data_IF_105619372680
#
_entry.id   IF_105619372680
#
_cell.length_a   1.000
_cell.length_b   1.000
_cell.length_c   1.000
_cell.angle_alpha   90.00
_cell.angle_beta   90.00
_cell.angle_gamma   90.00
#
_symmetry.space_group_name_H-M   'P 1'
#
loop_
_entity.id
_entity.type
_entity.pdbx_description
1 polymer ?
#
# COMPACT_ATOMS: atom_id res chain seq x y z
N UNK A 1 22.47 9.86 -27.37
CA UNK A 1 21.94 9.65 -25.75
C UNK A 1 20.61 9.29 -25.40
N UNK A 2 20.09 8.08 -25.10
CA UNK A 2 18.58 7.96 -24.92
C UNK A 2 18.48 8.39 -23.95
N UNK A 3 17.29 9.39 -24.27
CA UNK A 3 16.92 10.64 -22.49
C UNK A 3 15.76 9.85 -21.93
N UNK A 4 16.36 9.17 -20.86
CA UNK A 4 15.64 8.34 -19.48
C UNK A 4 14.49 9.06 -19.35
N UNK A 5 13.36 9.76 -20.15
CA UNK A 5 12.18 9.57 -19.12
C UNK A 5 12.12 8.80 -18.09
N UNK A 6 12.16 9.55 -17.22
CA UNK A 6 11.95 9.24 -15.80
C UNK A 6 10.73 9.62 -15.55
N UNK A 7 9.33 8.35 -15.76
CA UNK A 7 8.34 7.82 -15.46
C UNK A 7 7.91 8.33 -13.79
N UNK A 8 7.33 9.23 -13.84
CA UNK A 8 6.54 9.60 -12.62
C UNK A 8 5.49 8.49 -11.96
N UNK A 9 5.89 7.82 -10.69
CA UNK A 9 5.12 7.02 -9.91
C UNK A 9 3.84 7.90 -8.85
N UNK A 10 4.84 8.73 -8.47
CA UNK A 10 3.54 9.34 -7.53
C UNK A 10 3.46 11.00 -7.85
N UNK A 11 2.22 11.49 -8.20
CA UNK A 11 2.25 13.06 -8.23
C UNK A 11 1.36 13.34 -7.51
N UNK A 12 1.89 14.24 -6.27
CA UNK A 12 0.86 14.77 -5.35
C UNK A 12 1.14 16.38 -5.50
N UNK A 13 -0.10 17.47 -5.61
CA UNK A 13 0.28 18.58 -5.68
C UNK A 13 -1.05 19.21 -4.94
N UNK A 14 -0.09 20.25 -4.01
CA UNK A 14 -0.67 21.41 -2.78
C UNK A 14 -2.08 20.28 -1.90
N UNK A 15 -1.13 19.05 -1.72
CA UNK A 15 -2.34 18.59 -0.96
C UNK A 15 -3.01 18.62 0.42
N UNK A 16 -3.61 18.64 0.91
CA UNK A 16 -4.51 18.91 2.22
C UNK A 16 -5.74 18.18 2.28
N UNK A 17 -5.24 17.87 4.08
CA UNK A 17 -6.56 17.27 4.57
C UNK A 17 -6.93 17.98 5.72
N UNK A 18 -8.31 17.46 6.03
CA UNK A 18 -8.72 18.23 7.37
C UNK A 18 -9.70 16.86 7.44
N UNK A 19 -10.16 16.86 8.70
CA UNK A 19 -11.16 15.91 9.71
C UNK A 19 -11.77 17.32 10.54
N UNK A 20 -12.77 17.54 10.31
CA UNK A 20 -13.60 18.71 10.90
C UNK A 20 -12.77 20.31 10.79
N UNK A 21 -12.80 20.46 11.82
CA UNK A 21 -11.82 21.74 12.57
C UNK A 21 -10.16 21.25 12.38
N UNK A 22 -10.21 20.58 12.09
CA UNK A 22 -8.47 19.98 12.54
C UNK A 22 -7.87 19.71 11.12
N UNK A 23 -6.81 20.82 11.04
CA UNK A 23 -5.65 20.33 9.94
C UNK A 23 -5.03 19.05 9.67
N UNK A 24 -4.83 18.40 9.46
CA UNK A 24 -3.87 17.62 9.16
C UNK A 24 -2.88 17.13 8.30
N UNK A 25 -3.03 17.75 7.45
CA UNK A 25 -2.14 17.75 6.03
C UNK A 25 -2.53 19.82 5.49
N UNK A 26 -1.43 20.31 5.29
CA UNK A 26 -1.69 21.81 4.78
C UNK A 26 -0.75 22.13 3.58
N UNK A 27 -0.93 21.34 2.90
CA UNK A 27 -0.31 22.03 1.16
C UNK A 27 0.91 20.48 1.07
N UNK A 28 0.96 19.79 0.86
CA UNK A 28 1.87 19.07 0.59
C UNK A 28 2.24 18.85 -0.57
N UNK A 29 3.41 19.12 -1.80
CA UNK A 29 3.29 18.45 -3.01
C UNK A 29 4.12 17.51 -2.91
N UNK A 30 4.60 16.76 -3.79
CA UNK A 30 5.72 15.72 -3.93
C UNK A 30 5.90 15.01 -5.70
N UNK A 31 6.85 14.77 -5.71
CA UNK A 31 6.84 14.05 -7.14
C UNK A 31 7.82 12.90 -6.85
N UNK A 32 7.09 11.49 -6.92
CA UNK A 32 8.41 10.23 -6.71
C UNK A 32 8.51 9.80 -8.47
N UNK A 33 9.62 9.59 -8.64
CA UNK A 33 9.77 8.80 -9.86
C UNK A 33 9.84 7.25 -9.70
N UNK A 34 9.72 6.38 -10.65
CA UNK A 34 9.79 5.30 -10.85
C UNK A 34 10.96 4.58 -10.04
N UNK A 35 10.88 3.30 -9.64
CA UNK A 35 11.89 2.89 -8.87
C UNK A 35 12.79 3.46 -7.91
N UNK A 36 12.42 4.54 -7.25
CA UNK A 36 12.83 5.00 -5.71
C UNK A 36 12.04 4.53 -4.66
N UNK A 37 12.82 4.58 -3.92
CA UNK A 37 12.35 4.16 -2.83
C UNK A 37 12.31 5.65 -2.00
N UNK A 38 11.49 5.75 -1.21
CA UNK A 38 10.94 7.13 -0.54
C UNK A 38 10.68 6.93 0.95
N UNK A 39 11.39 8.10 1.74
CA UNK A 39 11.20 8.00 2.90
C UNK A 39 10.35 9.01 3.67
N UNK A 40 9.47 9.03 4.21
CA UNK A 40 8.71 9.99 4.98
C UNK A 40 9.11 9.63 6.53
N UNK A 41 9.97 11.19 7.05
CA UNK A 41 10.41 11.53 8.09
C UNK A 41 9.50 12.71 8.78
N UNK A 42 9.71 12.66 10.29
CA UNK A 42 9.09 13.65 11.07
C UNK A 42 8.62 12.85 12.42
N UNK A 43 8.58 13.97 13.43
CA UNK A 43 7.63 13.82 14.35
C UNK A 43 6.22 13.34 14.31
N UNK A 44 5.58 12.78 15.75
CA UNK A 44 4.39 11.55 15.41
C UNK A 44 3.54 13.31 15.10
N UNK A 45 1.85 12.96 15.33
CA UNK A 45 1.37 14.07 14.57
C UNK A 45 1.52 15.32 13.27
N UNK A 46 3.38 14.52 12.34
CA UNK A 46 3.28 15.34 11.22
C UNK A 46 2.49 15.23 9.69
N UNK A 47 1.57 14.47 10.03
CA UNK A 47 1.20 14.23 8.73
C UNK A 47 1.45 12.99 7.90
N UNK A 48 2.33 12.01 8.07
CA UNK A 48 3.09 11.00 7.49
C UNK A 48 2.03 10.19 7.39
N UNK A 49 1.48 9.75 8.21
CA UNK A 49 -0.09 8.17 8.19
C UNK A 49 -0.71 8.87 7.37
N UNK A 50 -1.56 10.52 7.49
CA UNK A 50 -2.06 11.10 6.83
C UNK A 50 -2.00 11.39 5.33
N UNK A 51 -0.87 11.48 4.89
CA UNK A 51 0.07 11.50 3.16
C UNK A 51 0.05 9.84 3.02
N UNK A 52 0.19 8.97 3.63
CA UNK A 52 0.39 7.27 2.83
C UNK A 52 -1.23 7.49 2.45
N UNK A 53 -2.07 7.82 3.27
CA UNK A 53 -3.81 7.27 3.35
C UNK A 53 -4.05 7.76 2.02
N UNK A 54 -3.71 8.87 1.86
CA UNK A 54 -4.51 10.05 0.83
C UNK A 54 -3.47 9.24 -0.87
N UNK A 55 -1.96 9.39 -0.58
CA UNK A 55 -1.61 8.67 -1.52
C UNK A 55 -2.09 7.38 -2.40
N UNK A 56 -2.38 6.77 -1.03
CA UNK A 56 -2.78 4.84 -1.38
C UNK A 56 -4.48 5.37 -1.94
N UNK A 57 -4.97 6.18 -1.71
CA UNK A 57 -6.53 6.30 -1.84
C UNK A 57 -7.18 5.74 -0.89
N UNK A 58 -7.13 5.48 0.16
CA UNK A 58 -7.24 5.00 1.58
C UNK A 58 -8.33 6.00 1.95
N UNK A 59 -7.59 7.30 2.22
CA UNK A 59 -8.11 8.69 2.09
C UNK A 59 -8.55 9.93 1.05
N UNK A 60 -9.95 10.32 0.67
CA UNK A 60 -9.86 11.19 0.12
C UNK A 60 -9.42 12.73 0.42
N UNK A 61 -8.61 13.49 -0.12
CA UNK A 61 -8.06 15.05 -0.39
C UNK A 61 -9.57 15.56 0.54
N UNK A 62 -8.96 16.89 1.01
CA UNK A 62 -10.13 17.94 1.00
C UNK A 62 -9.86 19.03 0.12
N UNK A 63 -8.57 19.19 -0.32
CA UNK A 63 -8.42 19.66 -1.59
C UNK A 63 -6.80 19.57 -2.18
N UNK A 64 -6.31 19.92 -3.33
CA UNK A 64 -5.23 19.42 -3.72
C UNK A 64 -5.26 18.15 -4.59
N UNK A 65 -4.38 17.39 -5.80
CA UNK A 65 -4.56 16.20 -6.49
C UNK A 65 -3.33 15.13 -6.24
N UNK A 66 -3.82 14.05 -6.38
CA UNK A 66 -2.79 12.50 -6.32
C UNK A 66 -2.96 12.10 -7.64
N UNK A 67 -2.07 11.61 -8.24
CA UNK A 67 -1.87 10.46 -9.27
C UNK A 67 -0.77 9.49 -9.07
N UNK A 68 -0.96 8.48 -9.29
CA UNK A 68 -0.45 7.06 -8.99
C UNK A 68 -0.10 6.54 -10.71
N UNK A 69 0.95 6.28 -10.98
CA UNK A 69 1.04 5.83 -11.86
C UNK A 69 0.71 6.37 -13.15
N UNK A 70 -0.17 7.73 -13.29
CA UNK A 70 -1.01 8.39 -13.87
C UNK A 70 -2.51 8.46 -13.97
N UNK A 71 -2.85 7.59 -12.79
CA UNK A 71 -4.36 7.09 -12.37
C UNK A 71 -4.59 8.19 -11.23
N UNK A 72 -5.55 9.00 -11.35
CA UNK A 72 -6.14 9.88 -10.09
C UNK A 72 -6.89 9.14 -8.60
N UNK A 73 -6.27 9.04 -7.79
CA UNK A 73 -6.80 7.94 -6.50
C UNK A 73 -8.54 8.01 -6.26
N UNK A 74 -8.71 8.55 -6.85
CA UNK A 74 -10.23 9.53 -6.74
C UNK A 74 -11.17 8.09 -7.24
N UNK A 75 -10.05 7.41 -8.10
CA UNK A 75 -10.40 6.30 -9.15
C UNK A 75 -10.06 5.00 -8.37
N UNK A 76 -10.73 4.51 -7.45
CA UNK A 76 -10.17 3.31 -7.02
C UNK A 76 -10.02 2.00 -7.66
N UNK A 77 -11.26 1.40 -8.77
CA UNK A 77 -11.05 0.40 -9.46
C UNK A 77 -9.39 0.47 -10.35
N UNK A 78 -9.39 1.58 -10.62
CA UNK A 78 -8.17 1.93 -11.80
C UNK A 78 -6.72 1.48 -11.04
N UNK A 79 -7.02 2.14 -9.84
CA UNK A 79 -5.64 2.60 -8.84
C UNK A 79 -5.10 0.93 -8.00
N UNK A 80 -6.13 0.48 -7.95
CA UNK A 80 -5.93 -1.06 -6.85
C UNK A 80 -5.02 -1.83 -7.56
N UNK A 81 -4.86 -2.00 -8.87
CA UNK A 81 -3.46 -2.52 -9.71
C UNK A 81 -2.04 -2.14 -9.35
N UNK A 82 -2.25 -0.47 -9.04
CA UNK A 82 -0.97 0.14 -8.99
C UNK A 82 -0.61 0.32 -7.22
N UNK A 83 -1.39 0.15 -6.14
CA UNK A 83 -1.18 0.13 -4.79
C UNK A 83 -0.97 -1.13 -4.38
N UNK A 84 0.17 -1.22 -3.66
CA UNK A 84 0.06 -2.38 -2.08
C UNK A 84 -0.07 -1.16 -0.73
N UNK A 85 -0.58 -1.58 0.14
CA UNK A 85 -0.21 -0.98 1.33
C UNK A 85 -0.27 -1.94 2.44
N UNK A 86 0.86 -1.50 3.63
CA UNK A 86 1.16 -2.48 4.98
C UNK A 86 0.94 -1.22 5.66
N UNK A 87 -0.32 -1.52 6.53
CA UNK A 87 -0.24 -0.46 8.03
C UNK A 87 0.63 -0.88 8.78
N UNK A 88 0.58 0.15 9.67
CA UNK A 88 1.72 -0.46 11.36
C UNK A 88 0.83 -1.70 11.45
N UNK A 89 -0.04 -1.76 11.94
CA UNK A 89 -1.23 -2.58 12.46
C UNK A 89 -1.73 -3.59 11.24
N UNK A 90 -1.01 -4.34 10.25
CA UNK A 90 -1.68 -5.23 9.47
C UNK A 90 -3.04 -5.96 10.13
N UNK A 91 -3.81 -6.03 8.92
CA UNK A 91 -4.99 -6.92 9.12
C UNK A 91 -5.13 -7.96 9.10
N UNK A 92 -4.14 -8.79 10.04
CA UNK A 92 -4.23 -10.01 9.54
C UNK A 92 -5.39 -10.83 10.68
N UNK A 93 -6.23 -11.99 10.46
CA UNK A 93 -6.80 -12.73 10.71
C UNK A 93 -6.28 -13.93 11.98
N UNK A 94 -6.00 -13.70 13.60
CA UNK A 94 -4.75 -14.33 13.83
C UNK A 94 -5.10 -15.67 14.10
N UNK A 95 -6.53 -16.19 14.09
CA UNK A 95 -6.92 -17.71 14.40
C UNK A 95 -6.05 -18.30 13.17
N UNK A 96 -6.21 -17.33 11.43
CA UNK A 96 -5.55 -18.30 10.28
C UNK A 96 -4.28 -18.21 10.47
N UNK A 97 -3.85 -19.93 9.67
CA UNK A 97 -2.89 -19.84 9.23
C UNK A 97 -1.92 -18.68 8.19
N UNK A 98 -0.79 -19.06 8.09
CA UNK A 98 -0.02 -17.74 6.73
C UNK A 98 -0.34 -18.03 5.35
N UNK A 99 -0.81 -19.45 5.15
CA UNK A 99 -1.18 -19.86 4.12
C UNK A 99 -2.72 -19.52 3.95
N UNK A 100 -3.60 -19.76 4.78
CA UNK A 100 -5.09 -19.39 4.63
C UNK A 100 -5.27 -17.69 4.55
N UNK A 101 -4.12 -17.14 4.98
CA UNK A 101 -4.37 -15.50 4.78
C UNK A 101 -3.86 -15.03 3.75
N UNK A 102 -2.99 -16.22 2.98
CA UNK A 102 -2.87 -15.63 1.46
C UNK A 102 -3.61 -16.08 0.34
N UNK A 103 -4.28 -17.22 1.09
CA UNK A 103 -5.68 -17.74 0.14
C UNK A 103 -6.66 -16.64 0.17
N UNK A 104 -6.81 -15.96 1.40
CA UNK A 104 -8.36 -14.97 1.79
C UNK A 104 -7.69 -13.82 0.34
N UNK A 105 -6.05 -13.38 0.89
CA UNK A 105 -5.76 -12.26 -0.08
C UNK A 105 -5.94 -12.42 -1.67
N UNK A 106 -6.08 -13.84 -1.73
CA UNK A 106 -5.59 -14.14 -3.15
C UNK A 106 -7.39 -13.85 -3.87
N UNK A 107 -7.90 -14.25 -2.91
CA UNK A 107 -9.70 -14.83 -3.80
C UNK A 107 -10.09 -13.11 -3.51
N UNK A 108 -9.53 -12.35 -2.64
CA UNK A 108 -10.00 -10.66 -2.26
C UNK A 108 -9.64 -9.68 -3.13
N UNK A 109 -8.20 -10.42 -4.64
CA UNK A 109 -8.00 -9.85 -5.59
C UNK A 109 -8.57 -10.58 -6.99
N UNK A 110 -9.49 -11.82 -6.82
CA UNK A 110 -9.88 -12.48 -7.71
C UNK A 110 -8.81 -13.19 -8.79
N UNK A 111 -7.79 -13.49 -7.63
CA UNK A 111 -6.62 -14.47 -8.16
C UNK A 111 -7.04 -15.55 -8.97
N UNK A 112 -6.99 -16.17 -10.16
CA UNK A 112 -7.10 -17.50 -10.48
C UNK A 112 -6.32 -18.99 -9.65
N UNK A 113 -6.60 -19.93 -9.50
CA UNK A 113 -6.56 -20.60 -8.47
C UNK A 113 -5.00 -20.83 -8.82
N UNK A 114 -4.60 -21.75 -9.59
CA UNK A 114 -3.33 -21.66 -10.44
C UNK A 114 -2.29 -20.30 -10.14
N UNK A 115 -2.67 -19.29 -10.71
CA UNK A 115 -2.22 -18.39 -10.14
C UNK A 115 -1.76 -18.31 -9.03
N UNK A 116 -2.54 -18.11 -8.24
CA UNK A 116 -2.39 -17.69 -6.42
C UNK A 116 -1.88 -18.70 -5.67
N UNK A 117 -2.02 -20.33 -6.14
CA UNK A 117 -0.84 -21.37 -5.42
C UNK A 117 0.32 -21.11 -5.62
N UNK A 118 0.80 -21.15 -6.71
CA UNK A 118 2.07 -20.38 -7.12
C UNK A 118 2.80 -19.41 -6.21
N UNK A 119 1.81 -18.62 -6.43
CA UNK A 119 2.62 -17.12 -5.86
C UNK A 119 2.43 -17.43 -4.49
N UNK A 120 1.35 -18.32 -3.71
CA UNK A 120 1.74 -17.98 -2.34
C UNK A 120 2.95 -19.16 -1.81
N UNK A 121 3.17 -20.60 -2.97
CA UNK A 121 4.41 -21.55 -2.20
C UNK A 121 5.10 -20.64 -2.53
N UNK A 122 5.65 -19.28 -3.69
CA UNK A 122 7.15 -18.61 -3.54
C UNK A 122 7.07 -18.06 -2.61
N UNK A 123 6.11 -17.31 -1.92
CA UNK A 123 6.38 -16.55 -0.80
C UNK A 123 6.68 -17.22 0.81
N UNK A 124 5.62 -18.31 0.50
CA UNK A 124 6.38 -18.88 2.12
C UNK A 124 7.56 -19.37 1.69
N UNK A 125 8.26 -19.69 0.80
CA UNK A 125 9.56 -20.20 0.27
C UNK A 125 10.61 -19.08 0.77
N UNK A 126 10.08 -17.92 -0.23
CA UNK A 126 11.27 -16.85 -0.18
C UNK A 126 11.12 -16.06 1.54
N UNK A 127 10.07 -16.11 2.29
CA UNK A 127 10.18 -15.52 3.66
C UNK A 127 10.44 -16.78 4.57
N UNK A 128 10.98 -17.80 4.26
CA UNK A 128 11.52 -19.06 5.40
C UNK A 128 9.62 -19.47 5.99
N UNK A 129 8.94 -19.50 5.38
CA UNK A 129 7.51 -19.78 5.88
C UNK A 129 7.48 -21.16 5.67
N UNK A 130 7.71 -21.73 5.09
CA UNK A 130 7.46 -23.14 4.64
C UNK A 130 7.04 -24.19 5.60
N UNK A 131 7.86 -24.44 6.55
CA UNK A 131 7.64 -25.35 7.90
C UNK A 131 6.60 -24.63 8.74
N UNK A 132 6.05 -23.70 8.73
CA UNK A 132 5.21 -22.81 9.49
C UNK A 132 3.93 -22.25 8.84
N UNK A 133 4.22 -22.46 7.43
CA UNK A 133 2.80 -21.98 6.82
C UNK A 133 1.47 -22.68 7.52
N UNK A 134 1.19 -23.09 7.75
CA UNK A 134 -0.27 -23.80 8.59
C UNK A 134 -0.30 -23.75 9.96
N UNK A 135 0.59 -22.98 10.41
CA UNK A 135 0.64 -22.43 12.00
C UNK A 135 -0.61 -21.67 11.96
N UNK A 136 -1.25 -20.98 12.91
CA UNK A 136 -1.41 -19.83 13.06
C UNK A 136 -0.75 -19.08 13.30
N UNK A 137 -1.42 -17.57 12.96
CA UNK A 137 -0.58 -16.17 13.11
C UNK A 137 -0.32 -16.53 14.58
N UNK A 138 -1.05 -16.48 14.93
CA UNK A 138 -1.40 -15.92 16.79
C UNK A 138 -0.04 -16.81 17.47
N UNK A 139 0.20 -17.66 16.70
CA UNK A 139 1.61 -18.91 17.31
C UNK A 139 2.84 -17.99 16.37
N UNK A 140 2.68 -17.05 16.06
CA UNK A 140 3.97 -16.45 15.30
C UNK A 140 4.55 -15.82 16.94
N UNK A 141 6.22 -15.73 16.65
CA UNK A 141 6.67 -14.53 17.84
C UNK A 141 6.63 -13.53 16.62
N UNK A 142 6.54 -12.24 17.87
CA UNK A 142 6.86 -11.06 17.01
C UNK A 142 8.26 -10.55 17.41
#
# INVERSE_FOLDING_TARGET
MPSTHTTTAIDADDLRKRYGSEVALDGVSLSISTGTVYGFLGPNGAGKTTTMRLLTGLARPSSGTVRVCGVDVSDRRALAPHVGYLPETPPLYEEFSAREQLEYVADLRDLPADVAEARIERYLTEFELGEDADKRIEAYSK
#
